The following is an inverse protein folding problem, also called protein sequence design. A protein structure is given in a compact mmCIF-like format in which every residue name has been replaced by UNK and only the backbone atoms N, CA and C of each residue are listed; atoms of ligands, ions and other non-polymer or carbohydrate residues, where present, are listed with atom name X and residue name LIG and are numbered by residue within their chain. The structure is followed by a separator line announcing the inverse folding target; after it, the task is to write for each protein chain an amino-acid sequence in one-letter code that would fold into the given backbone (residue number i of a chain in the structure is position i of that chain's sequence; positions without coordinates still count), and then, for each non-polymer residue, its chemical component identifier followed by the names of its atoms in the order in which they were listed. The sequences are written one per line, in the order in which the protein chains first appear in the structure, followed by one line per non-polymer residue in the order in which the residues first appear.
data_IF_873298301414
#
_entry.id   IF_873298301414
#
_cell.length_a   1.000
_cell.length_b   1.000
_cell.length_c   1.000
_cell.angle_alpha   90.00
_cell.angle_beta   90.00
_cell.angle_gamma   90.00
#
_symmetry.space_group_name_H-M   'P 1'
#
loop_
_entity.id
_entity.type
_entity.pdbx_description
1 polymer ?
#
# COMPACT_ATOMS: atom_id res chain seq x y z
N UNK A 1 3.63 -1.21 38.70
CA UNK A 1 3.63 -1.05 37.26
C UNK A 1 3.33 -2.06 35.99
N UNK A 2 1.80 -1.66 35.58
CA UNK A 2 1.28 -2.43 34.94
C UNK A 2 2.09 -2.21 33.66
N UNK A 3 3.04 -2.82 32.71
CA UNK A 3 3.51 -2.75 31.63
C UNK A 3 2.34 -2.73 30.14
N UNK A 4 2.95 -1.42 29.92
CA UNK A 4 2.04 -1.30 28.63
C UNK A 4 2.92 -2.42 27.47
N UNK A 5 1.82 -3.26 27.26
CA UNK A 5 1.34 -3.66 26.20
C UNK A 5 1.73 -3.36 25.10
N UNK A 6 2.91 -3.03 24.38
CA UNK A 6 2.88 -2.47 22.88
C UNK A 6 2.03 -3.64 22.20
N UNK A 7 0.64 -2.81 22.42
CA UNK A 7 -0.54 -3.50 21.22
C UNK A 7 -0.16 -3.68 19.98
N UNK A 8 0.28 -4.21 19.25
CA UNK A 8 0.51 -4.22 17.81
C UNK A 8 -0.68 -3.58 17.21
N UNK A 9 -0.13 -2.84 16.16
CA UNK A 9 -1.10 -2.39 15.21
C UNK A 9 -1.39 -3.19 13.80
N UNK A 10 -2.52 -3.70 13.59
CA UNK A 10 -3.02 -4.50 12.34
C UNK A 10 -2.70 -3.21 11.38
N UNK A 11 -2.06 -3.70 10.04
CA UNK A 11 -2.04 -2.82 9.17
C UNK A 11 -2.79 -3.49 7.80
N UNK A 12 -3.67 -2.63 7.24
CA UNK A 12 -4.46 -3.19 5.67
C UNK A 12 -4.19 -2.43 4.75
N UNK A 13 -3.87 -3.22 3.49
CA UNK A 13 -4.19 -2.83 2.29
C UNK A 13 -5.70 -2.86 1.85
N UNK A 14 -6.77 -1.77 1.53
CA UNK A 14 -7.99 -1.98 1.39
C UNK A 14 -8.50 -1.20 0.04
N UNK A 15 -9.22 -1.81 -0.37
CA UNK A 15 -10.39 -1.10 -1.74
C UNK A 15 -11.64 -0.50 -1.20
N UNK A 16 -11.61 -0.02 -1.86
CA UNK A 16 -12.93 1.24 -1.51
C UNK A 16 -13.59 1.02 -2.91
N UNK A 17 -14.62 1.39 -3.61
CA UNK A 17 -15.09 2.16 -4.76
C UNK A 17 -14.82 3.23 -5.17
N UNK A 18 -14.46 3.41 -6.10
CA UNK A 18 -14.28 5.00 -6.40
C UNK A 18 -15.32 5.61 -6.69
N UNK A 19 -15.75 7.07 -5.71
CA UNK A 19 -17.07 7.34 -6.17
C UNK A 19 -17.15 8.23 -7.06
N UNK A 20 -16.04 8.64 -7.95
CA UNK A 20 -16.16 9.86 -9.31
C UNK A 20 -15.21 9.00 -10.02
N UNK A 21 -15.78 8.17 -11.08
CA UNK A 21 -14.03 7.80 -12.25
C UNK A 21 -14.32 9.71 -13.21
N UNK A 22 -12.57 10.18 -12.90
CA UNK A 22 -12.45 11.06 -13.51
C UNK A 22 -12.45 10.89 -14.61
N UNK A 23 -12.57 11.80 -15.79
CA UNK A 23 -12.17 11.95 -16.93
C UNK A 23 -10.64 12.83 -17.37
N UNK A 24 -10.02 11.22 -17.36
CA UNK A 24 -9.00 11.69 -17.28
C UNK A 24 -8.11 10.81 -16.48
N UNK A 25 -8.65 9.69 -15.78
CA UNK A 25 -8.01 8.60 -15.38
C UNK A 25 -8.17 7.63 -16.05
N UNK A 26 -6.71 7.03 -17.15
CA UNK A 26 -6.91 6.10 -18.13
C UNK A 26 -7.45 4.83 -17.55
N UNK A 27 -7.82 4.34 -18.31
CA UNK A 27 -8.57 3.03 -17.52
C UNK A 27 -8.61 1.76 -16.45
N UNK A 28 -7.74 2.53 -15.27
CA UNK A 28 -7.44 1.59 -14.48
C UNK A 28 -7.89 2.42 -13.14
N UNK A 29 -8.77 2.19 -12.60
CA UNK A 29 -9.32 0.69 -11.57
C UNK A 29 -10.73 1.62 -11.11
N UNK A 30 -11.23 0.34 -11.30
CA UNK A 30 -12.59 0.36 -10.34
C UNK A 30 -12.93 0.63 -8.96
N UNK A 31 -11.63 0.39 -8.33
CA UNK A 31 -11.15 0.64 -7.02
C UNK A 31 -10.25 1.78 -6.81
N UNK A 32 -10.35 2.62 -5.41
CA UNK A 32 -9.30 3.28 -4.78
C UNK A 32 -8.90 2.37 -4.14
N UNK A 33 -7.57 2.52 -4.01
CA UNK A 33 -6.56 2.08 -2.87
C UNK A 33 -6.02 2.65 -1.80
N UNK A 34 -5.78 2.30 -0.69
CA UNK A 34 -5.08 2.93 0.69
C UNK A 34 -4.82 1.73 1.46
N UNK A 35 -3.80 2.53 2.43
CA UNK A 35 -3.72 1.64 4.00
C UNK A 35 -4.22 2.04 4.92
N UNK A 36 -4.80 0.91 5.50
CA UNK A 36 -5.64 1.47 7.14
C UNK A 36 -4.63 0.81 8.12
N UNK A 37 -4.60 1.76 9.16
CA UNK A 37 -4.16 1.16 10.63
C UNK A 37 -5.48 0.48 11.66
N UNK A 38 -5.60 -0.76 11.98
CA UNK A 38 -6.76 -0.53 12.79
C UNK A 38 -6.01 -0.87 13.95
N UNK A 39 -7.21 -0.94 15.20
CA UNK A 39 -7.09 -1.38 16.42
C UNK A 39 -6.38 -2.65 16.53
N UNK A 40 -5.83 -3.11 17.73
CA UNK A 40 -4.95 -4.29 17.83
C UNK A 40 -6.42 -5.57 18.15
N UNK A 41 -7.58 -4.87 18.50
CA UNK A 41 -8.69 -5.64 18.85
C UNK A 41 -9.95 -4.81 17.97
N UNK A 42 -10.91 -5.91 16.96
CA UNK A 42 -11.51 -5.23 16.31
C UNK A 42 -12.95 -5.63 16.87
N UNK A 43 -13.97 -4.35 16.59
CA UNK A 43 -15.51 -4.77 16.91
C UNK A 43 -16.28 -3.88 16.08
N UNK A 44 -17.19 -4.48 15.91
CA UNK A 44 -18.16 -3.49 14.93
C UNK A 44 -18.25 -1.98 15.15
N UNK A 45 -18.18 -1.50 16.01
CA UNK A 45 -17.43 -0.20 16.07
C UNK A 45 -16.39 0.56 15.95
N UNK A 46 -15.44 -0.53 15.89
CA UNK A 46 -13.89 -0.47 15.68
C UNK A 46 -13.89 1.00 14.52
N UNK A 47 -13.15 1.18 14.58
CA UNK A 47 -12.01 2.78 13.49
C UNK A 47 -10.88 2.55 13.43
N UNK A 48 -10.40 2.79 12.13
CA UNK A 48 -9.07 2.62 11.72
C UNK A 48 -9.05 3.68 11.49
N UNK A 49 -7.26 4.06 10.90
CA UNK A 49 -6.48 5.63 10.33
C UNK A 49 -6.38 4.88 8.57
N UNK A 50 -7.03 5.35 8.10
CA UNK A 50 -7.60 5.39 6.51
C UNK A 50 -5.95 6.37 5.95
N UNK A 51 -5.23 5.93 4.97
CA UNK A 51 -4.43 6.82 4.36
C UNK A 51 -4.72 6.53 2.94
N UNK A 52 -4.99 7.30 2.15
CA UNK A 52 -4.79 7.30 0.66
C UNK A 52 -4.42 8.38 -0.13
N UNK A 53 -4.13 8.33 -1.46
CA UNK A 53 -3.77 9.27 -2.34
C UNK A 53 -5.14 9.65 -3.27
N UNK A 54 -5.30 11.42 -2.70
CA UNK A 54 -6.43 11.72 -3.68
C UNK A 54 -5.82 12.93 -4.68
N UNK A 55 -6.88 13.49 -5.23
CA UNK A 55 -6.78 14.55 -6.26
C UNK A 55 -7.64 15.64 -5.82
N UNK A 56 -7.21 16.86 -5.82
CA UNK A 56 -8.06 17.80 -5.15
C UNK A 56 -7.68 18.58 -5.94
N UNK A 57 -8.52 19.66 -6.82
CA UNK A 57 -8.72 20.56 -7.89
C UNK A 57 -8.21 21.71 -6.91
N UNK A 58 -6.77 22.61 -7.67
CA UNK A 58 -6.36 23.53 -7.48
C UNK A 58 -5.98 24.35 -8.53
N UNK A 59 -7.07 25.65 -8.50
CA UNK A 59 -7.17 26.25 -10.09
C UNK A 59 -7.96 25.08 -10.86
N UNK A 60 -7.16 25.71 -11.93
CA UNK A 60 -7.32 24.41 -13.25
C UNK A 60 -6.69 23.49 -13.07
N UNK A 61 -5.64 22.58 -12.41
CA UNK A 61 -4.88 21.77 -12.42
C UNK A 61 -5.61 20.51 -10.98
N UNK A 62 -5.41 19.18 -11.15
CA UNK A 62 -5.74 18.55 -10.22
C UNK A 62 -4.27 18.39 -9.48
N UNK A 63 -4.16 18.39 -8.53
CA UNK A 63 -2.75 18.19 -7.37
C UNK A 63 -3.23 16.77 -6.42
N UNK A 64 -2.27 15.73 -6.72
CA UNK A 64 -2.35 14.89 -6.01
C UNK A 64 -1.96 14.93 -4.09
N UNK A 65 -2.67 14.56 -3.58
CA UNK A 65 -2.22 14.57 -2.04
C UNK A 65 -2.68 13.45 -1.23
N UNK A 66 -2.05 13.23 -0.40
CA UNK A 66 -2.16 12.28 0.48
C UNK A 66 -3.17 12.42 1.71
N UNK A 67 -4.64 12.12 1.99
CA UNK A 67 -5.08 12.17 3.08
C UNK A 67 -5.18 11.42 4.40
N UNK A 68 -6.12 11.69 5.47
CA UNK A 68 -5.51 10.94 6.93
C UNK A 68 -7.10 11.18 7.19
N UNK A 69 -8.13 9.72 7.30
CA UNK A 69 -9.22 9.61 8.03
C UNK A 69 -9.52 8.47 8.54
N UNK A 70 -10.52 9.10 9.64
CA UNK A 70 -10.62 8.09 10.81
C UNK A 70 -11.76 7.23 10.40
N UNK A 71 -11.84 5.84 9.88
CA UNK A 71 -13.25 5.56 9.28
C UNK A 71 -13.53 4.64 9.63
N UNK A 72 -14.83 4.18 9.77
CA UNK A 72 -15.17 3.01 10.76
C UNK A 72 -14.68 1.38 10.06
N UNK A 73 -14.12 0.45 10.30
CA UNK A 73 -13.97 -0.74 9.74
C UNK A 73 -15.17 -1.88 9.45
N UNK A 74 -16.09 -1.39 10.22
CA UNK A 74 -17.33 -2.41 9.88
C UNK A 74 -18.10 -2.54 8.94
N UNK A 75 -19.08 -2.99 8.66
CA UNK A 75 -19.71 -3.18 7.58
C UNK A 75 -20.52 -1.80 7.25
N UNK A 76 -20.48 -1.20 5.77
CA UNK A 76 -21.25 -0.04 5.47
C UNK A 76 -20.00 1.23 5.24
N UNK A 77 -18.46 1.05 5.44
CA UNK A 77 -17.39 2.11 5.76
C UNK A 77 -17.04 2.70 4.32
N UNK A 78 -17.89 1.89 3.43
CA UNK A 78 -17.71 1.64 1.69
C UNK A 78 -16.18 0.87 1.26
N UNK A 79 -15.84 0.28 2.27
CA UNK A 79 -14.59 -0.50 2.01
C UNK A 79 -15.34 -1.69 1.10
N UNK A 80 -14.68 -2.00 -0.01
CA UNK A 80 -15.14 -3.77 -0.64
C UNK A 80 -14.63 -4.47 0.10
N UNK A 81 -13.18 -4.40 0.02
CA UNK A 81 -12.15 -5.45 1.24
C UNK A 81 -11.55 -4.94 1.05
N UNK A 82 -10.81 -5.45 2.58
CA UNK A 82 -9.48 -5.23 3.92
C UNK A 82 -8.62 -6.37 3.78
N UNK A 83 -6.80 -6.41 3.68
CA UNK A 83 -6.17 -7.77 3.41
C UNK A 83 -5.47 -7.17 4.51
N UNK A 84 -5.63 -7.69 5.40
CA UNK A 84 -4.08 -7.96 6.81
C UNK A 84 -2.95 -8.23 5.86
N UNK A 85 -1.67 -6.82 5.75
CA UNK A 85 -0.79 -7.45 4.92
C UNK A 85 0.50 -7.50 6.40
N UNK A 86 -0.01 -6.90 7.86
CA UNK A 86 0.96 -6.94 8.60
C UNK A 86 0.40 -5.89 10.21
N UNK A 87 1.71 -6.21 11.07
CA UNK A 87 1.28 -5.55 12.30
C UNK A 87 1.93 -4.80 12.42
N UNK A 88 2.12 -3.34 12.72
CA UNK A 88 2.95 -2.08 12.90
C UNK A 88 3.27 -2.53 14.37
N UNK A 89 4.49 -2.20 14.68
CA UNK A 89 5.06 -1.94 15.98
C UNK A 89 4.62 -0.36 16.66
N UNK A 90 4.70 0.48 15.78
CA UNK A 90 4.52 2.01 16.30
C UNK A 90 3.86 2.37 15.04
N UNK A 91 2.67 3.00 15.23
CA UNK A 91 2.17 3.97 14.57
C UNK A 91 2.79 5.33 14.23
N UNK A 92 3.89 6.03 14.42
CA UNK A 92 4.82 6.78 13.90
C UNK A 92 5.81 6.16 13.23
N UNK A 93 5.95 4.85 12.67
CA UNK A 93 7.04 4.65 11.72
C UNK A 93 6.23 4.57 10.18
N UNK A 94 4.81 4.14 10.50
CA UNK A 94 3.48 4.29 9.24
C UNK A 94 3.72 5.91 8.99
N UNK A 95 3.47 6.33 9.93
CA UNK A 95 3.31 8.13 9.27
C UNK A 95 4.73 8.81 8.38
N UNK A 96 5.60 8.69 9.41
CA UNK A 96 7.06 8.75 8.80
C UNK A 96 7.23 8.05 6.92
N UNK A 97 6.58 7.04 7.04
CA UNK A 97 6.73 6.20 5.47
C UNK A 97 5.53 7.00 4.59
N UNK A 98 4.46 7.31 5.05
CA UNK A 98 3.36 8.19 4.57
C UNK A 98 3.34 9.54 4.03
N UNK A 99 4.86 10.12 4.97
CA UNK A 99 4.52 11.50 4.76
C UNK A 99 5.97 12.01 4.59
N UNK A 100 7.03 10.61 4.37
CA UNK A 100 7.99 11.18 3.98
C UNK A 100 8.09 10.41 2.55
N UNK A 101 7.65 9.87 1.46
CA UNK A 101 7.20 9.30 -0.19
C UNK A 101 6.29 10.48 -0.51
N UNK A 102 7.75 11.26 -1.67
CA UNK A 102 6.90 12.49 -2.52
C UNK A 102 5.80 11.77 -3.09
N UNK A 103 5.17 12.28 -3.42
CA UNK A 103 4.06 12.22 -4.71
C UNK A 103 4.31 12.42 -5.70
N UNK A 104 5.47 13.43 -5.76
CA UNK A 104 6.24 14.41 -6.72
C UNK A 104 7.42 13.26 -7.51
N UNK A 105 7.78 12.27 -6.59
CA UNK A 105 8.46 11.20 -7.01
C UNK A 105 8.19 10.30 -8.16
N UNK A 106 6.26 10.66 -8.58
CA UNK A 106 6.18 9.48 -9.49
C UNK A 106 5.38 10.23 -10.68
N UNK A 107 5.86 9.71 -12.12
CA UNK A 107 4.77 10.84 -13.33
C UNK A 107 3.63 10.61 -13.35
N UNK A 108 2.67 11.18 -12.97
CA UNK A 108 1.25 10.62 -13.31
C UNK A 108 0.83 9.46 -11.54
N UNK A 109 0.84 10.46 -10.37
CA UNK A 109 0.54 9.04 -9.28
C UNK A 109 -0.70 8.70 -9.03
N UNK A 110 -0.78 7.62 -9.49
CA UNK A 110 -1.96 6.90 -9.22
C UNK A 110 -2.21 6.42 -7.58
N UNK A 111 -3.03 6.36 -7.27
CA UNK A 111 -3.32 5.86 -5.97
C UNK A 111 -2.92 4.55 -5.53
N UNK A 112 -3.10 3.25 -6.71
CA UNK A 112 -2.19 1.86 -6.56
C UNK A 112 -0.78 2.08 -6.70
N UNK A 113 -0.34 2.73 -7.42
CA UNK A 113 1.32 3.44 -7.30
C UNK A 113 2.40 3.54 -6.16
N UNK A 114 1.04 4.72 -5.15
CA UNK A 114 1.43 5.23 -4.11
C UNK A 114 1.06 3.91 -3.20
N UNK A 115 0.21 3.27 -2.98
CA UNK A 115 -0.05 2.01 -2.02
C UNK A 115 0.81 1.18 -2.29
N UNK A 116 1.35 0.76 -3.31
CA UNK A 116 2.45 -0.34 -3.95
C UNK A 116 4.05 0.11 -3.63
N UNK A 117 4.51 1.86 -3.32
CA UNK A 117 5.58 2.09 -2.85
C UNK A 117 5.44 2.01 -1.36
N UNK A 118 4.32 2.01 -0.43
CA UNK A 118 4.32 2.02 0.88
C UNK A 118 4.69 0.68 1.43
N UNK A 119 4.22 -0.46 0.55
CA UNK A 119 4.06 -2.00 1.09
C UNK A 119 5.46 -1.93 0.66
N UNK A 120 6.54 -1.55 -0.43
CA UNK A 120 7.42 -2.05 -0.54
C UNK A 120 8.70 -1.42 -0.02
N UNK A 121 8.45 -0.26 0.76
CA UNK A 121 9.27 0.59 1.51
C UNK A 121 9.03 -0.29 2.83
N UNK A 122 7.65 -0.48 3.43
CA UNK A 122 7.25 -1.26 4.63
C UNK A 122 8.46 -2.77 4.50
N UNK A 123 8.56 -3.34 3.32
CA UNK A 123 9.25 -4.91 3.36
C UNK A 123 10.91 -4.49 3.10
N UNK A 124 11.16 -3.67 2.32
CA UNK A 124 12.79 -3.04 3.12
C UNK A 124 12.79 -3.21 4.22
N UNK A 125 12.56 -2.68 5.18
CA UNK A 125 12.86 -2.26 6.87
C UNK A 125 11.89 -2.95 7.76
N UNK A 126 13.21 -4.06 8.18
CA UNK A 126 13.39 -5.55 9.19
C UNK A 126 12.39 -4.75 10.37
N UNK A 127 12.15 -3.39 11.03
CA UNK A 127 12.37 -3.35 12.29
C UNK A 127 10.55 -2.55 12.30
N UNK A 128 10.40 -2.29 10.99
CA UNK A 128 8.40 -1.60 10.76
C UNK A 128 7.38 -2.57 11.37
N UNK A 129 7.60 -3.30 10.64
CA UNK A 129 6.25 -4.84 10.90
C UNK A 129 7.16 -6.06 11.15
N UNK A 130 6.27 -6.16 12.59
CA UNK A 130 6.76 -7.53 13.87
C UNK A 130 6.44 -8.97 12.92
N UNK A 131 5.68 -8.74 12.17
CA UNK A 131 5.06 -9.92 11.32
C UNK A 131 4.20 -9.49 10.12
N UNK A 132 4.78 -10.34 8.85
CA UNK A 132 4.41 -10.03 7.76
C UNK A 132 4.76 -8.93 6.61
N UNK A 133 5.11 -8.65 5.61
CA UNK A 133 4.78 -8.03 4.28
C UNK A 133 5.50 -9.07 3.28
N UNK A 134 4.26 -9.45 2.66
CA UNK A 134 4.47 -9.85 1.43
C UNK A 134 4.72 -8.81 -0.19
N UNK A 135 5.62 -9.64 -0.72
CA UNK A 135 5.86 -8.63 -2.09
C UNK A 135 4.90 -8.19 -2.63
N UNK A 136 4.91 -6.91 -3.04
CA UNK A 136 3.59 -6.16 -3.63
C UNK A 136 2.93 -6.55 -4.52
N UNK A 137 3.25 -7.60 -5.33
CA UNK A 137 2.18 -7.72 -6.69
C UNK A 137 1.41 -9.08 -6.18
N UNK A 138 1.89 -10.03 -4.92
CA UNK A 138 0.74 -10.75 -4.09
C UNK A 138 -0.01 -10.09 -3.70
N UNK A 139 -0.11 -9.09 -2.64
CA UNK A 139 -0.24 -8.28 -1.84
C UNK A 139 -1.89 -7.80 -3.05
N UNK A 140 -1.35 -7.15 -4.26
CA UNK A 140 -2.19 -6.58 -5.12
C UNK A 140 -3.33 -7.45 -5.63
N UNK A 141 -2.63 -8.79 -6.17
CA UNK A 141 -3.62 -10.04 -6.71
C UNK A 141 -4.36 -10.66 -6.00
N UNK A 142 -4.18 -11.10 -4.37
CA UNK A 142 -4.50 -11.29 -3.37
C UNK A 142 -5.93 -10.50 -3.22
N UNK A 143 -5.52 -9.20 -3.06
CA UNK A 143 -6.97 -7.89 -2.29
C UNK A 143 -7.64 -7.68 -3.79
N UNK A 144 -7.37 -7.85 -5.09
CA UNK A 144 -8.24 -8.26 -6.00
C UNK A 144 -9.47 -9.29 -6.14
N UNK A 145 -8.22 -10.64 -6.32
CA UNK A 145 -8.82 -12.25 -6.09
C UNK A 145 -10.32 -11.60 -5.01
N UNK A 146 -10.06 -10.87 -3.44
CA UNK A 146 -10.75 -11.00 -2.79
C UNK A 146 -12.16 -10.16 -3.32
N UNK A 147 -11.86 -8.84 -4.16
CA UNK A 147 -13.23 -8.53 -4.57
C UNK A 147 -13.87 -8.94 -5.33
N UNK A 148 -12.79 -9.64 -6.28
CA UNK A 148 -13.95 -10.61 -7.29
C UNK A 148 -14.73 -11.43 -6.25
N UNK A 149 -14.21 -12.25 -5.66
CA UNK A 149 -14.96 -13.31 -5.16
C UNK A 149 -16.08 -12.70 -3.94
N UNK A 150 -15.80 -11.31 -3.91
CA UNK A 150 -16.65 -10.52 -2.74
C UNK A 150 -18.55 -10.26 -3.72
N UNK A 151 -18.15 -10.56 -4.60
CA UNK A 151 -19.49 -10.55 -6.15
C UNK A 151 -20.32 -9.74 -5.45
N UNK A 152 -20.21 -8.58 -4.65
CA UNK A 152 -20.35 -7.05 -4.56
C UNK A 152 -20.98 -6.58 -2.97
N UNK A 153 -20.89 -8.01 -2.50
CA UNK A 153 -21.12 -8.21 -0.87
C UNK A 153 -19.70 -7.84 0.12
N UNK A 154 -19.60 -7.09 1.19
CA UNK A 154 -18.51 -6.92 1.99
C UNK A 154 -18.20 -8.25 2.23
N UNK A 155 -16.70 -8.25 2.30
CA UNK A 155 -15.75 -9.53 2.72
C UNK A 155 -14.75 -8.96 3.78
N UNK A 156 -14.65 -8.70 4.82
CA UNK A 156 -13.63 -7.75 5.59
C UNK A 156 -12.58 -8.23 6.20
N UNK A 157 -12.41 -9.73 6.39
CA UNK A 157 -11.18 -10.38 6.64
C UNK A 157 -10.88 -11.75 6.08
N UNK A 158 -9.56 -11.81 5.21
CA UNK A 158 -8.85 -13.67 5.18
C UNK A 158 -7.69 -13.79 5.86
N UNK A 159 -7.82 -14.69 6.63
CA UNK A 159 -6.23 -14.75 7.24
C UNK A 159 -5.34 -15.19 6.74
N UNK A 160 -4.19 -14.63 7.02
CA UNK A 160 -2.56 -15.52 7.31
C UNK A 160 -2.81 -16.55 6.12
N UNK A 161 -3.47 -17.84 6.75
CA UNK A 161 -3.18 -19.35 5.72
C UNK A 161 -3.80 -19.39 4.62
N UNK A 162 -5.27 -18.75 4.72
CA UNK A 162 -5.86 -18.25 3.72
C UNK A 162 -4.79 -17.87 2.39
N UNK A 163 -4.24 -16.86 2.71
CA UNK A 163 -2.96 -16.22 1.28
C UNK A 163 -2.32 -17.15 1.08
N UNK A 164 -1.95 -18.17 2.15
CA UNK A 164 -0.67 -19.40 1.85
C UNK A 164 -0.50 -20.19 0.91
N UNK A 165 -2.24 -20.75 1.68
CA UNK A 165 -3.10 -21.38 0.50
C UNK A 165 -3.30 -21.08 -1.28
N UNK A 166 -3.55 -19.64 -0.72
CA UNK A 166 -4.15 -19.11 -1.93
C UNK A 166 -2.87 -18.80 -2.99
N UNK A 167 -2.04 -18.48 -2.60
CA UNK A 167 -0.20 -18.11 -3.43
C UNK A 167 0.25 -19.23 -3.80
N UNK A 168 -0.21 -20.60 -3.13
CA UNK A 168 0.31 -21.91 -3.42
C UNK A 168 -0.48 -22.45 -4.34
N UNK A 169 -2.06 -22.50 -4.87
CA UNK A 169 -2.91 -22.35 -5.98
C UNK A 169 -2.19 -21.45 -7.01
N UNK A 170 -2.04 -20.01 -6.99
CA UNK A 170 -2.36 -19.49 -7.64
C UNK A 170 -0.66 -19.55 -8.34
N UNK A 171 0.63 -19.92 -7.83
CA UNK A 171 1.62 -20.62 -8.53
C UNK A 171 1.48 -22.14 -9.23
N UNK A 172 0.32 -22.71 -8.87
CA UNK A 172 -0.08 -24.40 -9.38
C UNK A 172 -0.99 -24.35 -10.37
N UNK A 173 -1.37 -23.01 -10.81
CA UNK A 173 -2.14 -22.79 -11.93
C UNK A 173 -1.11 -22.18 -13.29
N UNK A 174 -1.94 -23.17 -14.31
CA UNK A 174 -0.90 -23.91 -15.65
C UNK A 174 -1.18 -22.05 -16.32
N UNK A 175 -2.03 -20.73 -16.01
CA UNK A 175 -2.56 -20.46 -16.42
C UNK A 175 -1.99 -18.81 -16.38
N UNK A 176 -0.99 -18.48 -17.80
CA UNK A 176 -0.75 -17.13 -17.83
C UNK A 176 -1.08 -15.91 -18.03
N UNK A 177 -2.74 -15.91 -17.68
CA UNK A 177 -3.29 -15.09 -17.65
C UNK A 177 -3.33 -13.74 -16.46
N UNK A 178 -2.45 -14.10 -15.69
CA UNK A 178 -2.28 -13.13 -14.28
C UNK A 178 -0.48 -12.49 -14.92
N UNK A 179 -0.18 -13.05 -15.88
CA UNK A 179 1.36 -12.05 -16.18
C UNK A 179 1.01 -11.74 -17.31
N UNK A 180 -0.29 -11.05 -17.87
CA UNK A 180 -0.28 -9.95 -18.68
C UNK A 180 0.20 -8.57 -17.98
N UNK A 181 0.85 -8.63 -16.64
CA UNK A 181 1.04 -7.25 -15.84
C UNK A 181 2.40 -6.68 -15.91
N UNK A 182 2.78 -7.06 -17.45
CA UNK A 182 4.25 -6.76 -17.61
C UNK A 182 4.62 -5.33 -17.56
N UNK A 183 3.48 -4.48 -18.21
CA UNK A 183 3.85 -3.17 -17.83
C UNK A 183 4.20 -2.48 -16.80
N UNK A 184 3.35 -2.51 -15.95
CA UNK A 184 4.04 -2.17 -14.70
C UNK A 184 5.22 -2.77 -13.61
N UNK A 185 6.03 -3.76 -13.94
CA UNK A 185 7.15 -4.56 -13.51
C UNK A 185 8.17 -3.49 -13.98
N UNK A 186 8.19 -3.09 -15.74
CA UNK A 186 9.22 -2.28 -16.31
C UNK A 186 9.19 -1.11 -15.78
N UNK A 187 8.55 -0.18 -15.14
CA UNK A 187 8.75 0.62 -14.75
C UNK A 187 9.21 1.37 -13.36
N UNK A 188 9.10 0.19 -12.11
CA UNK A 188 9.29 -0.21 -11.11
C UNK A 188 10.44 -0.88 -11.00
N UNK A 189 11.31 -1.28 -11.51
CA UNK A 189 12.60 -1.82 -11.76
C UNK A 189 13.54 -0.85 -12.78
N UNK A 190 12.92 0.36 -13.60
CA UNK A 190 14.11 1.03 -14.09
C UNK A 190 13.95 2.09 -13.02
N UNK A 191 13.36 2.74 -12.02
CA UNK A 191 13.26 3.32 -10.65
C UNK A 191 14.16 3.07 -9.64
N UNK A 192 14.59 1.41 -9.38
CA UNK A 192 14.54 1.21 -8.18
C UNK A 192 16.15 1.42 -8.90
N UNK A 193 16.67 0.98 -9.78
CA UNK A 193 17.98 1.37 -10.78
C UNK A 193 18.21 2.35 -10.72
N UNK A 194 17.32 3.67 -10.88
CA UNK A 194 17.78 5.02 -11.47
C UNK A 194 18.06 5.52 -9.49
N UNK A 195 17.06 5.29 -8.66
CA UNK A 195 17.81 5.60 -7.61
C UNK A 195 18.74 5.22 -6.48
N UNK A 196 19.02 3.94 -7.56
CA UNK A 196 20.58 3.12 -6.67
C UNK A 196 22.12 3.92 -7.20
N UNK A 197 21.45 4.43 -8.82
CA UNK A 197 22.44 5.01 -9.43
C UNK A 197 22.63 6.68 -8.55
N UNK A 198 21.60 7.70 -8.17
CA UNK A 198 21.65 8.73 -7.63
C UNK A 198 21.95 8.54 -6.05
N UNK A 199 21.78 7.37 -5.50
CA UNK A 199 22.67 7.67 -4.28
C UNK A 199 23.69 6.68 -4.34
N UNK A 200 24.14 6.37 -5.20
CA UNK A 200 25.88 5.92 -5.50
C UNK A 200 26.85 7.15 -5.70
N UNK A 201 26.18 8.26 -5.94
CA UNK A 201 27.01 9.28 -6.90
C UNK A 201 27.17 10.29 -5.82
N UNK A 202 26.28 10.48 -4.86
CA UNK A 202 25.70 11.37 -4.05
C UNK A 202 26.92 10.66 -2.80
N UNK A 203 27.31 9.33 -2.66
CA UNK A 203 28.29 9.10 -1.68
C UNK A 203 30.05 9.42 -2.38
N UNK A 204 29.75 9.24 -3.44
CA UNK A 204 30.98 9.18 -4.04
C UNK A 204 31.96 11.02 -4.15
N UNK A 205 31.02 11.80 -4.24
CA UNK A 205 31.29 13.55 -4.18
C UNK A 205 31.73 13.66 -2.64
N UNK A 206 31.02 13.43 -2.15
CA UNK A 206 31.15 13.38 -0.86
C UNK A 206 32.44 13.16 0.20
N UNK A 207 32.94 11.94 -0.66
CA UNK A 207 34.37 11.48 -0.15
C UNK A 207 35.64 11.82 -0.77
N UNK A 208 35.35 12.55 -2.25
CA UNK A 208 36.32 13.26 -3.14
C UNK A 208 36.67 14.44 -2.47
N UNK A 209 35.63 15.24 -1.71
CA UNK A 209 35.82 16.68 -1.33
C UNK A 209 36.68 16.93 0.29
N UNK A 210 36.42 15.42 0.79
CA UNK A 210 37.29 15.35 1.94
C UNK A 210 38.56 14.54 2.33
N UNK A 211 39.37 13.96 0.59
CA UNK A 211 40.23 14.20 0.63
C UNK A 211 41.14 14.81 0.36
N UNK A 212 41.22 16.24 -0.32
CA UNK A 212 41.74 17.23 -0.63
C UNK A 212 41.75 18.77 0.20
N UNK A 213 41.48 18.06 1.59
CA UNK A 213 42.36 19.30 2.78
C UNK A 213 42.62 17.91 3.78
#
# INVERSE_FOLDING_TARGET
MIGRLCKDIPLYVALSMHPHKHEGDAAFSQYHWSIIAGPSFETPLSKGTRYHLIYTKEGDEYVPRVEKDRIPLGIGSGLVVRAKIGMLTKMQDLERIVTGLPVVNLVEPTCEMWVAQIVSTLNKRANILRKWCLEWYMVRAWVLAMAEDSGRGYKTDMSYNRVVDLAKRMRSLPDQRYFSMRPVLVQANNFADDMSSALSLTSTESLAEKMCQ
#
